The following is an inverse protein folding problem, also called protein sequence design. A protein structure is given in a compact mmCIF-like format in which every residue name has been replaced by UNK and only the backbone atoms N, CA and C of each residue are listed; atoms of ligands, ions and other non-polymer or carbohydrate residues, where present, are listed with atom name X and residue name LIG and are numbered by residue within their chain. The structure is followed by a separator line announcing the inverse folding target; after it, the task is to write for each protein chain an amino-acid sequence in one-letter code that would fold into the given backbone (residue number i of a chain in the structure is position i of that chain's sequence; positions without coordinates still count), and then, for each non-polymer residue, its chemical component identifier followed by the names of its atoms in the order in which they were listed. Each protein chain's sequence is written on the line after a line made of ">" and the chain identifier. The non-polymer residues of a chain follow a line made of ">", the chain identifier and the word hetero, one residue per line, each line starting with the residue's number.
data_IF_199984921817
#
_entry.id   IF_199984921817
#
_cell.length_a   1.000
_cell.length_b   1.000
_cell.length_c   1.000
_cell.angle_alpha   90.00
_cell.angle_beta   90.00
_cell.angle_gamma   90.00
#
_symmetry.space_group_name_H-M   'P 1'
#
loop_
_entity.id
_entity.type
_entity.pdbx_description
1 polymer ?
#
# COMPACT_ATOMS: atom_id res chain seq x y z
N UNK A 1 -46.71 78.95 -30.28
CA UNK A 1 -47.70 77.88 -30.42
C UNK A 1 -47.13 77.05 -29.37
N UNK A 2 -47.51 76.68 -27.97
CA UNK A 2 -48.24 75.68 -27.16
C UNK A 2 -47.28 74.32 -27.26
N UNK A 3 -46.80 74.22 -26.24
CA UNK A 3 -47.56 73.27 -24.82
C UNK A 3 -45.94 73.78 -23.82
N UNK A 4 -46.86 73.68 -22.62
CA UNK A 4 -46.11 73.48 -21.18
C UNK A 4 -46.22 72.59 -21.19
N UNK A 5 -44.94 72.08 -19.73
CA UNK A 5 -45.45 71.28 -18.39
C UNK A 5 -44.13 71.13 -17.72
N UNK A 6 -43.92 72.09 -16.94
CA UNK A 6 -43.54 72.20 -15.56
C UNK A 6 -42.25 70.88 -15.13
N UNK A 7 -41.09 71.44 -14.90
CA UNK A 7 -39.99 71.16 -13.81
C UNK A 7 -40.45 71.24 -12.46
N UNK A 8 -40.68 70.56 -11.54
CA UNK A 8 -40.15 70.21 -10.20
C UNK A 8 -39.93 69.33 -8.94
N UNK A 9 -38.67 69.63 -8.84
CA UNK A 9 -37.96 68.63 -7.86
C UNK A 9 -38.35 67.54 -7.09
N UNK A 10 -37.99 66.31 -7.08
CA UNK A 10 -37.80 65.42 -6.27
C UNK A 10 -36.66 65.04 -6.09
N UNK A 11 -36.09 65.05 -4.53
CA UNK A 11 -34.82 64.59 -4.26
C UNK A 11 -35.58 63.29 -3.66
N UNK A 12 -34.68 62.39 -4.08
CA UNK A 12 -34.24 61.22 -3.82
C UNK A 12 -32.78 60.43 -3.63
N UNK A 13 -32.83 60.49 -2.34
CA UNK A 13 -30.85 59.90 -1.77
C UNK A 13 -30.80 59.30 -2.35
N UNK A 14 -29.24 59.20 -2.72
CA UNK A 14 -28.51 58.24 -3.62
C UNK A 14 -28.27 57.24 -2.46
N UNK A 15 -28.15 56.13 -2.91
CA UNK A 15 -28.01 54.52 -2.43
C UNK A 15 -26.58 54.32 -2.76
N UNK A 16 -26.21 54.50 -2.32
CA UNK A 16 -24.20 53.79 -2.42
C UNK A 16 -24.87 52.16 -2.06
N UNK A 17 -24.56 52.04 -3.34
CA UNK A 17 -24.48 50.23 -3.08
C UNK A 17 -22.87 49.93 -3.55
N UNK A 18 -22.29 49.69 -2.12
CA UNK A 18 -20.95 49.50 -2.43
C UNK A 18 -21.21 47.65 -2.21
N UNK A 19 -20.99 47.57 -3.61
CA UNK A 19 -20.18 46.19 -3.90
C UNK A 19 -19.26 45.85 -3.43
N UNK A 20 -19.13 45.16 -1.83
CA UNK A 20 -18.63 44.03 -1.46
C UNK A 20 -18.04 43.02 -2.25
N UNK A 21 -16.63 42.94 -3.41
CA UNK A 21 -16.52 41.70 -3.57
C UNK A 21 -15.83 41.16 -2.81
N UNK A 22 -16.81 40.34 -2.19
CA UNK A 22 -16.57 38.82 -1.22
C UNK A 22 -15.33 38.24 -2.35
N UNK A 23 -14.38 38.45 -2.33
CA UNK A 23 -13.38 37.57 -3.08
C UNK A 23 -13.22 36.17 -2.18
N UNK A 24 -14.01 34.96 -2.71
CA UNK A 24 -14.29 33.64 -2.35
C UNK A 24 -12.22 33.91 -2.46
N UNK A 25 -11.63 33.67 -1.74
CA UNK A 25 -10.55 32.64 -1.67
C UNK A 25 -10.75 31.61 -1.69
N UNK A 26 -11.10 30.51 -2.77
CA UNK A 26 -10.99 29.37 -3.06
C UNK A 26 -9.85 28.79 -2.26
N UNK A 27 -9.67 28.32 -1.12
CA UNK A 27 -8.90 27.24 -0.60
C UNK A 27 -8.92 26.27 -1.92
N UNK A 28 -7.85 26.02 -2.15
CA UNK A 28 -7.51 24.69 -2.93
C UNK A 28 -7.64 23.88 -1.47
N UNK A 29 -8.16 22.46 -1.81
CA UNK A 29 -7.59 21.53 -0.62
C UNK A 29 -6.52 21.71 -0.48
N UNK A 30 -5.60 22.11 0.82
CA UNK A 30 -4.18 22.05 0.59
C UNK A 30 -3.76 20.84 0.98
N UNK A 31 -4.16 19.53 1.05
CA UNK A 31 -3.91 18.09 1.04
C UNK A 31 -4.39 17.58 0.08
N UNK A 32 -3.37 17.11 -0.99
CA UNK A 32 -3.59 16.28 -2.14
C UNK A 32 -2.55 15.49 -2.43
N UNK A 33 -2.85 14.70 -3.39
CA UNK A 33 -1.74 13.80 -4.32
C UNK A 33 -0.67 15.13 -4.41
N UNK A 34 0.31 15.62 -4.61
CA UNK A 34 1.18 16.63 -5.10
C UNK A 34 2.39 16.00 -5.52
N UNK A 35 2.67 16.12 -6.81
CA UNK A 35 3.90 16.10 -7.54
C UNK A 35 4.60 16.97 -8.18
N UNK A 36 5.79 16.52 -8.36
CA UNK A 36 6.84 17.85 -8.24
C UNK A 36 7.90 16.56 -9.45
N UNK A 37 7.50 17.40 -11.02
CA UNK A 37 8.55 16.28 -11.96
C UNK A 37 9.71 16.71 -11.24
N UNK A 38 11.20 15.28 -11.64
CA UNK A 38 11.86 15.44 -11.35
C UNK A 38 13.13 14.42 -12.39
N UNK A 39 14.07 14.59 -12.93
CA UNK A 39 15.02 13.52 -13.70
C UNK A 39 16.10 13.18 -12.74
N UNK A 40 16.09 13.68 -11.63
CA UNK A 40 17.32 13.08 -10.21
C UNK A 40 17.08 11.92 -10.14
N UNK A 41 17.51 11.04 -10.68
CA UNK A 41 17.65 9.74 -10.29
C UNK A 41 18.16 9.38 -9.26
N UNK A 42 19.00 9.75 -8.29
CA UNK A 42 19.24 10.01 -6.80
C UNK A 42 18.60 10.65 -6.23
N UNK A 43 17.62 11.62 -6.28
CA UNK A 43 16.41 12.00 -5.81
C UNK A 43 15.36 10.98 -5.66
N UNK A 44 15.13 10.56 -6.31
CA UNK A 44 14.01 8.85 -6.86
C UNK A 44 14.28 8.11 -6.04
N UNK A 45 15.35 7.48 -5.85
CA UNK A 45 16.37 6.27 -5.47
C UNK A 45 16.16 6.80 -3.68
N UNK A 46 16.39 7.72 -3.34
CA UNK A 46 16.92 8.13 -2.22
C UNK A 46 15.34 8.22 -1.84
N UNK A 47 13.95 8.76 -2.00
CA UNK A 47 13.16 9.01 -1.87
C UNK A 47 12.02 7.79 -1.93
N UNK A 48 12.19 6.46 -2.76
CA UNK A 48 12.08 5.19 -2.87
C UNK A 48 12.22 4.53 -1.43
N UNK A 49 13.71 4.46 -1.06
CA UNK A 49 14.78 3.69 0.05
C UNK A 49 14.59 4.17 0.86
N UNK A 50 13.94 5.47 1.49
CA UNK A 50 13.58 6.29 2.62
C UNK A 50 14.29 5.56 3.57
N UNK A 51 15.22 5.38 4.50
CA UNK A 51 15.62 5.33 5.60
C UNK A 51 15.03 4.00 6.39
N UNK A 52 15.64 2.67 5.14
CA UNK A 52 16.02 1.56 5.61
C UNK A 52 17.04 1.22 6.36
N UNK A 53 16.71 0.70 7.44
CA UNK A 53 17.93 0.38 8.15
C UNK A 53 18.73 -1.10 7.30
N UNK A 54 19.93 -1.25 7.21
CA UNK A 54 20.36 -2.32 6.39
C UNK A 54 20.81 -2.21 5.43
N UNK A 55 20.35 -0.64 4.54
CA UNK A 55 20.25 -0.70 3.28
C UNK A 55 20.95 0.59 2.74
N UNK A 56 22.07 0.20 1.75
CA UNK A 56 22.40 1.85 1.16
C UNK A 56 22.79 1.38 -0.08
N UNK A 57 22.30 2.94 -0.90
CA UNK A 57 22.19 2.93 -2.62
C UNK A 57 23.08 3.38 -2.75
N UNK A 58 23.87 2.74 -4.10
CA UNK A 58 25.44 2.42 -4.69
C UNK A 58 25.69 3.52 -5.73
N UNK A 59 24.46 3.59 -6.59
CA UNK A 59 24.03 3.76 -8.02
C UNK A 59 22.58 4.08 -8.11
N UNK A 60 22.51 5.34 -9.30
CA UNK A 60 20.94 5.52 -9.87
C UNK A 60 20.99 6.05 -10.81
N UNK A 61 20.46 5.75 -12.34
CA UNK A 61 20.61 6.17 -13.13
C UNK A 61 18.59 5.78 -13.39
N UNK A 62 18.62 7.50 -14.75
CA UNK A 62 17.47 7.44 -14.78
C UNK A 62 17.63 7.67 -16.59
N UNK A 63 17.04 6.93 -17.48
CA UNK A 63 16.60 7.14 -18.77
C UNK A 63 15.00 7.58 -19.17
N UNK A 64 14.75 8.48 -20.23
CA UNK A 64 13.49 8.60 -20.30
C UNK A 64 13.42 10.49 -20.57
N UNK A 65 12.48 11.07 -20.57
CA UNK A 65 12.29 12.29 -20.45
C UNK A 65 11.58 13.59 -19.47
N UNK A 66 12.35 14.43 -19.03
CA UNK A 66 11.68 15.47 -18.25
C UNK A 66 10.25 15.12 -18.18
N UNK A 67 9.53 15.09 -17.00
CA UNK A 67 8.08 14.95 -16.58
C UNK A 67 7.52 13.48 -16.73
N UNK A 68 8.16 12.54 -17.16
CA UNK A 68 7.82 11.10 -17.00
C UNK A 68 8.35 10.46 -16.05
N UNK A 69 9.03 11.36 -15.14
CA UNK A 69 9.16 10.74 -12.94
C UNK A 69 9.31 12.19 -12.52
N UNK A 70 8.96 11.97 -10.81
CA UNK A 70 8.54 12.88 -10.35
C UNK A 70 8.89 12.43 -8.72
N UNK A 71 8.76 12.97 -7.89
CA UNK A 71 8.28 12.56 -5.97
C UNK A 71 6.60 12.79 -5.99
N UNK A 72 6.09 12.82 -5.16
CA UNK A 72 5.06 13.02 -4.47
C UNK A 72 4.81 12.57 -3.00
N UNK A 73 4.02 13.10 -2.36
CA UNK A 73 3.16 13.30 -1.28
C UNK A 73 1.95 13.23 -1.65
N UNK A 74 0.76 12.32 -0.95
CA UNK A 74 -0.27 12.23 -0.38
C UNK A 74 -1.08 12.40 0.70
N UNK A 75 -0.97 13.53 0.95
CA UNK A 75 -1.50 14.18 2.47
C UNK A 75 -3.24 13.54 1.81
N UNK A 76 -3.87 13.57 1.18
CA UNK A 76 -5.34 13.18 1.33
C UNK A 76 -5.72 11.84 1.43
N UNK A 77 -4.45 10.79 1.62
CA UNK A 77 -4.43 8.99 1.72
C UNK A 77 -4.85 8.74 0.71
N UNK A 78 -4.96 9.36 -1.14
CA UNK A 78 -5.48 8.48 -1.83
C UNK A 78 -5.14 7.49 -2.29
N UNK A 79 -6.56 6.57 -2.64
CA UNK A 79 -5.64 5.60 -2.99
C UNK A 79 -5.49 4.33 -1.64
N UNK A 80 -5.06 5.18 -0.34
CA UNK A 80 -4.60 4.64 0.76
C UNK A 80 -2.69 4.42 0.26
N UNK A 81 -1.93 5.29 -0.42
CA UNK A 81 -0.86 4.78 -0.69
C UNK A 81 -0.83 6.12 0.36
N UNK A 82 1.00 5.05 0.84
CA UNK A 82 1.50 6.09 1.79
C UNK A 82 1.73 7.63 1.15
N UNK A 83 2.35 8.37 2.58
CA UNK A 83 2.26 9.69 2.26
C UNK A 83 3.13 10.18 1.20
N UNK A 84 4.46 9.40 0.90
CA UNK A 84 5.13 10.12 -0.59
C UNK A 84 5.81 9.08 -0.84
N UNK A 85 6.08 9.30 -1.93
CA UNK A 85 6.83 8.05 -2.54
C UNK A 85 7.35 8.86 -4.25
N UNK A 86 7.79 7.84 -5.23
CA UNK A 86 8.12 8.09 -6.16
C UNK A 86 6.54 8.11 -7.56
N UNK A 87 6.66 8.52 -8.61
CA UNK A 87 5.68 8.26 -9.32
C UNK A 87 6.53 8.07 -10.84
N UNK A 88 6.19 7.55 -11.82
CA UNK A 88 6.32 7.33 -13.34
C UNK A 88 5.53 7.12 -13.64
N UNK A 89 5.16 7.66 -15.54
CA UNK A 89 4.34 7.24 -16.36
C UNK A 89 4.96 7.21 -17.73
N UNK A 90 3.89 6.95 -18.63
CA UNK A 90 5.11 7.13 -20.14
C UNK A 90 4.63 8.27 -20.42
N UNK A 91 3.56 8.83 -20.07
CA UNK A 91 3.38 10.47 -20.11
C UNK A 91 3.84 11.21 -18.83
N UNK A 92 3.11 12.37 -18.68
CA UNK A 92 3.60 13.56 -18.05
C UNK A 92 2.84 13.77 -16.28
N UNK A 93 3.99 12.98 -15.71
CA UNK A 93 3.45 12.66 -14.45
C UNK A 93 2.28 13.67 -13.34
N UNK A 94 2.55 14.98 -13.75
CA UNK A 94 1.74 16.05 -13.93
C UNK A 94 0.16 15.95 -13.62
N UNK A 95 0.60 15.19 -14.74
CA UNK A 95 -1.39 15.41 -15.37
C UNK A 95 -1.94 14.30 -14.12
N UNK A 96 -1.38 13.19 -13.39
CA UNK A 96 -1.83 12.63 -11.94
C UNK A 96 -1.63 13.21 -11.20
N UNK A 97 -2.22 14.35 -10.75
CA UNK A 97 -2.08 14.46 -8.93
C UNK A 97 -3.14 14.16 -8.67
N UNK A 98 -3.59 14.53 -7.84
CA UNK A 98 -5.02 14.11 -6.71
C UNK A 98 -5.83 15.03 -7.12
N UNK A 99 -7.34 15.07 -7.49
CA UNK A 99 -8.33 15.26 -8.23
C UNK A 99 -9.45 14.44 -8.96
N UNK A 100 -10.31 14.60 -9.07
CA UNK A 100 -11.29 14.53 -9.85
C UNK A 100 -11.21 13.77 -11.58
N UNK A 101 -11.54 12.74 -12.04
CA UNK A 101 -10.99 12.67 -13.18
C UNK A 101 -11.86 13.46 -14.20
N UNK A 102 -11.81 14.46 -14.99
CA UNK A 102 -12.23 15.70 -15.66
C UNK A 102 -11.97 15.53 -17.13
N UNK A 103 -10.87 14.62 -17.64
CA UNK A 103 -11.27 13.94 -18.84
C UNK A 103 -11.31 13.08 -19.54
N UNK A 104 -11.39 12.89 -20.73
CA UNK A 104 -11.40 11.30 -21.16
C UNK A 104 -10.20 10.71 -21.32
N UNK A 105 -9.23 11.28 -21.83
CA UNK A 105 -8.06 10.74 -21.57
C UNK A 105 -6.97 11.97 -21.47
N UNK A 106 -5.69 11.62 -20.75
CA UNK A 106 -4.59 12.13 -21.07
C UNK A 106 -3.06 11.70 -21.76
N UNK A 107 -3.12 12.27 -22.42
CA UNK A 107 -1.88 12.12 -23.28
C UNK A 107 -0.48 12.92 -23.60
N UNK A 108 0.85 12.25 -23.31
CA UNK A 108 1.86 13.42 -23.45
C UNK A 108 3.32 12.43 -24.10
N UNK A 109 3.31 12.27 -25.42
CA UNK A 109 4.02 11.86 -26.46
C UNK A 109 5.34 12.71 -26.39
N UNK A 110 6.45 12.06 -25.96
CA UNK A 110 7.92 12.17 -25.68
C UNK A 110 8.28 11.76 -26.97
N UNK A 111 7.99 10.42 -27.91
CA UNK A 111 8.51 10.00 -28.92
C UNK A 111 8.06 10.15 -30.08
N UNK A 112 8.23 10.12 -31.14
CA UNK A 112 7.74 10.48 -32.91
C UNK A 112 7.58 9.28 -33.55
N UNK A 113 6.09 9.01 -33.81
CA UNK A 113 6.01 7.40 -34.33
C UNK A 113 6.03 7.74 -35.42
N UNK A 114 7.14 7.79 -36.39
CA UNK A 114 6.95 7.16 -38.02
C UNK A 114 6.40 6.21 -38.75
N UNK A 115 5.66 6.60 -39.18
CA UNK A 115 4.38 6.41 -40.60
C UNK A 115 5.89 6.51 -41.63
N UNK A 116 6.26 5.48 -41.74
CA UNK A 116 6.98 4.97 -43.25
C UNK A 116 8.18 6.16 -44.07
N UNK A 117 8.84 5.24 -44.39
CA UNK A 117 10.40 6.03 -45.61
C UNK A 117 11.54 6.78 -45.02
N UNK A 118 12.53 6.16 -44.88
CA UNK A 118 13.60 6.37 -44.75
C UNK A 118 13.83 6.68 -43.18
N UNK A 119 14.12 5.08 -42.36
CA UNK A 119 14.78 5.01 -41.23
C UNK A 119 15.83 5.95 -41.17
N UNK A 120 16.29 7.33 -41.33
CA UNK A 120 16.98 7.73 -40.41
C UNK A 120 17.37 6.77 -39.01
N UNK A 121 18.66 6.61 -38.51
CA UNK A 121 18.90 5.46 -37.40
C UNK A 121 18.49 5.64 -36.21
N UNK A 122 17.71 6.49 -35.96
CA UNK A 122 16.76 6.51 -34.86
C UNK A 122 15.19 6.66 -35.08
N UNK A 123 15.03 5.23 -34.43
CA UNK A 123 13.71 4.87 -33.83
C UNK A 123 13.71 5.58 -32.46
N UNK A 124 12.99 6.50 -31.91
CA UNK A 124 13.12 7.08 -30.83
C UNK A 124 11.81 6.37 -30.24
N UNK A 125 11.72 5.19 -30.05
CA UNK A 125 11.37 4.09 -29.46
C UNK A 125 12.43 3.31 -28.03
N UNK A 126 11.78 2.04 -27.36
CA UNK A 126 12.46 1.52 -26.56
C UNK A 126 13.51 0.96 -27.51
N UNK A 127 14.64 0.73 -26.48
CA UNK A 127 15.67 0.05 -26.95
C UNK A 127 15.85 -0.97 -26.71
N UNK A 128 16.76 -2.25 -27.24
CA UNK A 128 16.69 -3.09 -27.72
C UNK A 128 16.74 -4.20 -26.13
N UNK A 129 16.98 -3.66 -24.83
CA UNK A 129 17.23 -4.09 -23.87
C UNK A 129 16.02 -3.88 -22.89
N UNK A 130 15.44 -2.47 -23.48
CA UNK A 130 13.76 -2.11 -22.70
C UNK A 130 12.99 -3.11 -23.63
N UNK A 131 13.09 -3.71 -24.26
CA UNK A 131 11.89 -4.24 -25.48
C UNK A 131 11.90 -5.58 -25.54
N UNK A 132 13.03 -6.16 -24.52
CA UNK A 132 13.39 -7.50 -23.87
C UNK A 132 12.63 -7.57 -22.06
N UNK A 133 12.66 -6.46 -21.50
CA UNK A 133 11.82 -6.21 -20.64
C UNK A 133 10.44 -6.09 -21.02
N UNK A 134 10.05 -5.20 -21.58
CA UNK A 134 8.24 -4.97 -21.49
C UNK A 134 7.60 -5.76 -22.79
N UNK A 135 8.28 -6.21 -23.60
CA UNK A 135 7.58 -7.29 -24.60
C UNK A 135 6.80 -8.07 -24.13
N UNK A 136 7.54 -9.02 -22.71
CA UNK A 136 6.89 -10.00 -22.39
C UNK A 136 5.78 -9.43 -21.17
N UNK A 137 5.18 -8.29 -20.58
CA UNK A 137 4.78 -7.73 -19.82
C UNK A 137 3.45 -7.83 -20.70
N UNK A 138 4.07 -6.89 -21.88
CA UNK A 138 2.67 -6.24 -23.01
C UNK A 138 2.13 -7.22 -23.98
N UNK A 139 2.81 -8.24 -24.26
CA UNK A 139 2.62 -8.78 -25.14
C UNK A 139 3.09 -8.36 -26.93
N UNK A 140 3.40 -6.86 -26.68
CA UNK A 140 4.01 -6.46 -27.98
C UNK A 140 5.26 -5.77 -28.55
N UNK A 141 5.53 -6.09 -29.56
CA UNK A 141 6.92 -6.16 -30.02
C UNK A 141 7.62 -4.56 -30.33
N UNK A 142 6.55 -3.61 -29.99
CA UNK A 142 7.21 -1.98 -30.31
C UNK A 142 6.76 -1.27 -29.16
N UNK A 143 7.36 -0.51 -28.63
CA UNK A 143 7.32 -0.01 -27.43
C UNK A 143 7.66 1.64 -27.54
N UNK A 144 7.03 2.34 -26.91
CA UNK A 144 7.50 4.27 -26.69
C UNK A 144 7.43 4.79 -25.17
N UNK A 145 7.72 6.25 -25.63
CA UNK A 145 7.90 6.77 -24.20
C UNK A 145 8.16 6.06 -22.84
N UNK A 146 9.45 5.58 -23.05
CA UNK A 146 9.82 4.50 -22.46
C UNK A 146 10.37 6.03 -21.33
N UNK A 147 9.92 5.32 -19.80
CA UNK A 147 10.89 5.72 -18.49
C UNK A 147 11.32 4.82 -17.59
N UNK A 148 12.48 4.68 -17.54
CA UNK A 148 13.31 3.52 -16.93
C UNK A 148 14.04 3.92 -15.90
N UNK A 149 13.84 3.90 -14.58
CA UNK A 149 14.77 3.81 -13.06
C UNK A 149 15.39 2.55 -12.92
N UNK A 150 16.31 2.86 -13.13
CA UNK A 150 18.32 1.69 -12.66
C UNK A 150 18.29 2.24 -11.37
N UNK A 151 18.15 1.28 -9.72
CA UNK A 151 18.97 1.52 -8.80
C UNK A 151 20.18 0.66 -8.49
N UNK A 152 21.13 0.38 -7.85
CA UNK A 152 21.91 -0.21 -7.20
C UNK A 152 21.98 -0.08 -5.67
N UNK A 153 21.78 -0.91 -4.97
CA UNK A 153 21.70 -1.26 -3.52
C UNK A 153 22.62 -2.05 -2.91
N UNK A 154 23.58 -1.92 -2.20
CA UNK A 154 23.22 -2.91 -0.72
C UNK A 154 22.54 -3.55 0.22
N UNK A 155 22.71 -4.23 0.72
CA UNK A 155 21.96 -4.58 2.02
C UNK A 155 22.70 -5.44 2.94
N UNK A 156 22.31 -5.52 4.13
CA UNK A 156 23.08 -6.09 5.55
C UNK A 156 23.01 -7.38 5.20
N UNK A 157 23.60 -8.08 6.23
CA UNK A 157 24.09 -9.96 5.63
C UNK A 157 22.24 -10.65 6.47
N UNK A 158 21.65 -9.45 7.11
CA UNK A 158 20.35 -10.33 7.72
C UNK A 158 19.37 -9.53 6.94
N UNK A 159 19.29 -8.91 6.47
CA UNK A 159 18.24 -8.75 5.66
C UNK A 159 18.36 -9.36 3.83
N UNK A 160 16.77 -9.74 3.61
CA UNK A 160 16.87 -10.63 2.77
C UNK A 160 15.52 -10.59 1.49
N UNK A 161 14.59 -9.42 2.29
CA UNK A 161 13.43 -9.17 1.37
C UNK A 161 13.43 -7.71 1.66
N UNK A 162 12.64 -7.07 0.45
CA UNK A 162 12.48 -5.64 0.40
C UNK A 162 10.73 -5.19 -0.09
N UNK A 163 9.65 -4.86 0.72
CA UNK A 163 8.63 -4.07 -0.18
C UNK A 163 8.44 -3.01 0.02
N UNK A 164 7.67 -2.93 -1.30
CA UNK A 164 7.10 -2.07 -1.79
C UNK A 164 5.86 -1.83 -2.27
N UNK A 165 5.16 -0.66 -1.79
CA UNK A 165 3.38 0.03 -2.36
C UNK A 165 3.33 0.64 -3.48
N UNK A 166 2.66 0.30 -4.48
CA UNK A 166 2.22 1.34 -5.14
C UNK A 166 0.69 1.20 -6.08
N UNK A 167 0.26 2.22 -6.30
CA UNK A 167 -0.70 2.07 -7.56
C UNK A 167 -0.56 2.35 -9.02
N UNK A 168 -0.95 1.18 -9.83
CA UNK A 168 -1.43 1.16 -11.28
C UNK A 168 -2.29 1.98 -11.73
N UNK A 169 -2.28 2.74 -12.67
CA UNK A 169 -3.36 2.94 -13.67
C UNK A 169 -3.02 3.05 -15.04
N UNK A 170 -4.20 3.37 -15.81
CA UNK A 170 -3.75 3.86 -17.10
C UNK A 170 -4.82 4.52 -17.65
N UNK A 171 -5.01 5.11 -19.02
CA UNK A 171 -6.10 5.82 -19.99
C UNK A 171 -6.65 4.98 -20.83
N UNK A 172 -5.78 4.08 -20.81
CA UNK A 172 -6.18 2.63 -22.11
C UNK A 172 -7.12 1.91 -21.47
N UNK A 173 -7.58 2.38 -20.07
CA UNK A 173 -9.23 1.62 -19.70
C UNK A 173 -10.08 2.25 -19.60
N UNK A 174 -11.18 1.82 -20.29
CA UNK A 174 -11.60 0.14 -20.99
C UNK A 174 -11.15 0.10 -22.36
N UNK A 175 -10.88 1.35 -22.98
CA UNK A 175 -11.15 0.77 -24.83
C UNK A 175 -10.04 -0.08 -24.90
N UNK A 176 -9.54 -0.30 -24.43
CA UNK A 176 -8.08 -1.22 -24.89
C UNK A 176 -7.32 -1.91 -24.70
N UNK A 177 -8.37 -2.65 -23.52
CA UNK A 177 -8.12 -4.16 -23.25
C UNK A 177 -8.21 -4.77 -24.24
N UNK A 178 -7.31 -6.06 -23.88
CA UNK A 178 -7.07 -7.14 -25.07
C UNK A 178 -6.47 -6.38 -26.65
N UNK A 179 -5.91 -5.28 -26.86
CA UNK A 179 -5.95 -4.44 -28.26
C UNK A 179 -3.86 -4.68 -28.02
N UNK A 180 -3.73 -4.20 -29.23
CA UNK A 180 -2.56 -3.78 -29.30
C UNK A 180 -1.88 -2.66 -28.27
N UNK A 181 -2.62 -1.58 -27.90
CA UNK A 181 -2.08 -0.39 -26.63
C UNK A 181 -2.15 -0.76 -25.93
N UNK A 182 -1.93 -2.42 -25.41
CA UNK A 182 -2.01 -2.71 -24.26
C UNK A 182 -0.06 -2.20 -23.02
N UNK A 183 -0.16 -1.51 -23.01
CA UNK A 183 0.88 -0.86 -22.03
C UNK A 183 2.34 -1.28 -21.06
N UNK A 184 3.25 -1.50 -20.77
CA UNK A 184 4.08 -2.23 -20.03
C UNK A 184 4.50 -1.32 -19.15
N UNK A 185 4.42 -2.53 -17.84
CA UNK A 185 5.16 -2.17 -16.41
C UNK A 185 5.93 -3.39 -16.05
N UNK A 186 7.13 -2.75 -15.53
CA UNK A 186 7.65 -3.87 -14.50
C UNK A 186 8.75 -3.31 -14.03
N UNK A 187 8.58 -4.13 -12.58
CA UNK A 187 9.52 -4.06 -11.62
C UNK A 187 10.40 -5.14 -11.68
N UNK A 188 12.18 -5.17 -11.95
CA UNK A 188 12.61 -6.16 -11.39
C UNK A 188 13.36 -6.08 -10.46
N UNK A 189 13.84 -7.48 -10.18
CA UNK A 189 14.87 -7.18 -9.11
C UNK A 189 15.85 -8.64 -9.55
N UNK A 190 17.13 -7.88 -9.39
CA UNK A 190 18.32 -8.93 -10.35
C UNK A 190 17.54 -9.84 -11.43
N UNK A 191 17.05 -8.88 -11.88
CA UNK A 191 17.30 -9.51 -13.32
C UNK A 191 15.40 -10.63 -13.94
N UNK A 192 14.99 -10.22 -12.65
CA UNK A 192 13.72 -11.20 -12.48
C UNK A 192 12.22 -10.21 -12.29
N UNK A 193 11.56 -10.21 -13.13
CA UNK A 193 10.33 -9.30 -12.77
C UNK A 193 9.46 -10.09 -11.97
N UNK A 194 8.88 -9.15 -10.88
CA UNK A 194 8.48 -9.16 -9.22
C UNK A 194 7.14 -8.22 -9.57
N UNK A 195 6.85 -7.20 -10.83
CA UNK A 195 5.66 -6.98 -10.88
C UNK A 195 4.55 -7.99 -11.23
N UNK A 196 3.57 -8.75 -10.25
CA UNK A 196 2.53 -9.18 -10.67
C UNK A 196 2.00 -9.42 -9.57
N UNK A 197 0.34 -9.02 -9.79
CA UNK A 197 -0.66 -9.11 -9.31
C UNK A 197 -1.82 -10.19 -9.36
N UNK A 198 -2.01 -10.97 -8.16
CA UNK A 198 -2.95 -11.74 -8.25
C UNK A 198 -4.06 -11.11 -8.05
N UNK A 199 -5.14 -11.90 -9.37
CA UNK A 199 -6.38 -11.80 -9.80
C UNK A 199 -7.02 -12.02 -8.22
N UNK A 200 -8.06 -11.00 -7.84
CA UNK A 200 -9.19 -11.24 -6.89
C UNK A 200 -9.96 -12.73 -6.90
N UNK A 201 -10.50 -13.25 -7.71
CA UNK A 201 -10.67 -14.66 -8.45
C UNK A 201 -9.79 -16.07 -7.94
N UNK A 202 -9.11 -15.43 -7.73
CA UNK A 202 -7.39 -16.35 -7.29
C UNK A 202 -6.76 -16.45 -8.62
N UNK A 203 -5.60 -17.50 -8.63
CA UNK A 203 -4.90 -17.95 -9.58
C UNK A 203 -3.36 -17.61 -9.71
N UNK A 204 -2.64 -17.65 -10.71
CA UNK A 204 -1.19 -16.74 -10.59
C UNK A 204 -1.00 -15.60 -11.06
N UNK A 205 -0.16 -14.85 -10.24
CA UNK A 205 0.02 -13.31 -10.50
C UNK A 205 -0.16 -13.00 -11.80
N UNK A 206 -0.57 -12.03 -12.23
CA UNK A 206 -0.74 -11.63 -13.76
C UNK A 206 0.29 -9.91 -13.73
N UNK A 207 0.64 -9.88 -15.10
CA UNK A 207 1.18 -8.54 -15.26
C UNK A 207 0.78 -7.21 -15.09
N UNK A 208 1.13 -6.40 -14.51
CA UNK A 208 0.04 -4.96 -14.31
C UNK A 208 0.32 -4.59 -15.61
N UNK A 209 -1.43 -4.38 -16.09
CA UNK A 209 -1.55 -4.01 -17.20
C UNK A 209 -2.81 -3.81 -17.62
N UNK A 210 -3.53 -2.80 -18.32
CA UNK A 210 -5.25 -2.86 -18.67
C UNK A 210 -5.72 -4.62 -18.97
N UNK A 211 -5.24 -5.58 -19.31
CA UNK A 211 -5.80 -6.79 -19.44
C UNK A 211 -5.79 -7.45 -18.00
N UNK A 212 -5.07 -6.70 -16.68
CA UNK A 212 -5.68 -6.98 -15.77
C UNK A 212 -7.22 -7.43 -15.25
N UNK A 213 -7.81 -8.18 -15.24
CA UNK A 213 -9.17 -8.50 -14.61
C UNK A 213 -10.07 -7.41 -13.45
N UNK A 214 -8.83 -7.15 -12.76
CA UNK A 214 -9.39 -6.07 -11.46
C UNK A 214 -9.10 -4.59 -12.24
N UNK A 215 -9.14 -4.30 -12.77
CA UNK A 215 -8.93 -3.13 -13.14
C UNK A 215 -10.03 -2.26 -12.84
N UNK A 216 -10.46 -1.32 -12.14
CA UNK A 216 -11.78 -0.77 -11.79
C UNK A 216 -11.82 1.20 -11.71
N UNK A 217 -12.67 1.31 -12.65
CA UNK A 217 -12.80 2.62 -12.97
C UNK A 217 -13.78 3.19 -11.44
N UNK A 218 -14.31 2.43 -10.97
CA UNK A 218 -15.09 3.19 -9.46
C UNK A 218 -14.22 3.68 -8.85
N UNK A 219 -13.25 3.58 -8.60
CA UNK A 219 -12.29 4.03 -7.69
C UNK A 219 -11.44 4.81 -8.40
N UNK A 220 -11.83 6.31 -7.54
CA UNK A 220 -11.40 7.75 -8.04
C UNK A 220 -10.35 8.27 -7.34
N UNK A 221 -9.43 8.81 -7.59
CA UNK A 221 -8.43 9.90 -6.68
C UNK A 221 -7.17 10.73 -7.44
N UNK A 222 -7.25 10.40 -9.05
CA UNK A 222 -6.49 11.10 -9.74
C UNK A 222 -7.55 11.15 -11.26
N UNK A 223 -6.74 11.75 -12.44
CA UNK A 223 -6.87 11.92 -13.50
C UNK A 223 -7.35 10.74 -14.38
N UNK A 224 -6.73 9.65 -13.49
CA UNK A 224 -6.64 8.53 -14.43
C UNK A 224 -7.91 7.56 -14.75
N UNK A 225 -8.17 7.20 -15.67
CA UNK A 225 -9.88 6.57 -16.30
C UNK A 225 -10.10 4.90 -15.44
N UNK A 226 -8.76 4.65 -14.83
CA UNK A 226 -9.16 3.78 -13.59
C UNK A 226 -7.77 3.07 -13.15
N UNK A 227 -7.71 2.55 -11.98
CA UNK A 227 -6.48 1.68 -11.34
C UNK A 227 -6.54 0.47 -11.36
N UNK A 228 -6.15 -0.32 -10.94
CA UNK A 228 -5.82 -1.66 -10.66
C UNK A 228 -6.19 -1.64 -9.06
N UNK A 229 -7.39 -2.61 -9.28
CA UNK A 229 -7.45 -2.64 -7.26
C UNK A 229 -8.33 -4.44 -7.19
N UNK A 230 -7.29 -5.08 -7.30
CA UNK A 230 -8.09 -6.65 -6.81
C UNK A 230 -8.19 -6.71 -5.36
N UNK A 231 -9.72 -6.61 -5.72
CA UNK A 231 -11.07 -6.89 -3.95
C UNK A 231 -11.34 -5.10 -3.69
N UNK A 232 -11.28 -4.81 -4.92
CA UNK A 232 -11.63 -3.15 -4.70
C UNK A 232 -10.51 -2.07 -3.86
N UNK A 233 -9.06 -2.95 -3.72
CA UNK A 233 -8.00 -2.87 -3.13
C UNK A 233 -6.81 -1.57 -3.99
N UNK A 234 -6.92 -0.33 -4.60
CA UNK A 234 -5.92 0.10 -5.41
C UNK A 234 -4.51 -0.15 -4.85
N UNK A 235 -4.12 -0.49 -3.66
CA UNK A 235 -2.77 -0.72 -3.03
C UNK A 235 -2.06 -1.77 -3.20
N UNK A 236 -0.94 -2.12 -4.34
CA UNK A 236 -0.62 -2.78 -4.73
C UNK A 236 0.77 -3.33 -3.85
N UNK A 237 1.06 -4.39 -3.12
CA UNK A 237 2.31 -5.15 -2.48
C UNK A 237 2.92 -5.85 -3.70
N UNK A 238 4.02 -5.45 -3.42
CA UNK A 238 5.53 -6.58 -3.85
C UNK A 238 6.29 -6.66 -3.25
N UNK A 239 6.36 -7.99 -2.14
CA UNK A 239 7.59 -8.79 -1.44
C UNK A 239 8.74 -9.07 -2.51
N UNK A 240 9.77 -8.71 -2.49
CA UNK A 240 11.40 -8.52 -3.86
C UNK A 240 12.32 -9.28 -2.68
N UNK A 241 12.67 -10.39 -2.38
CA UNK A 241 13.66 -11.05 -2.64
C UNK A 241 15.10 -10.01 -2.71
N UNK A 242 15.85 -10.23 -2.16
CA UNK A 242 17.62 -9.49 -2.53
C UNK A 242 18.09 -10.58 -1.54
N UNK A 243 19.80 -10.46 -2.20
CA UNK A 243 20.92 -10.90 -2.21
C UNK A 243 21.12 -10.58 -0.76
N UNK A 244 21.55 -11.08 0.40
CA UNK A 244 21.95 -10.82 1.48
C UNK A 244 23.50 -10.25 1.78
N UNK A 245 23.64 -9.25 2.12
CA UNK A 245 25.50 -8.78 1.90
C UNK A 245 25.98 -8.77 0.83
N UNK A 246 25.17 -8.65 -0.08
CA UNK A 246 25.40 -8.33 -1.81
C UNK A 246 24.91 -6.98 -2.48
N UNK A 247 25.53 -6.81 -3.06
CA UNK A 247 24.75 -5.74 -4.25
C UNK A 247 23.78 -6.42 -4.99
N UNK A 248 22.56 -5.58 -4.73
CA UNK A 248 21.17 -5.71 -5.41
C UNK A 248 20.65 -5.03 -6.63
N UNK A 249 20.22 -5.08 -7.46
CA UNK A 249 19.74 -4.14 -9.08
C UNK A 249 18.09 -4.39 -8.64
N UNK A 250 17.95 -3.29 -8.81
CA UNK A 250 16.34 -2.78 -8.89
C UNK A 250 16.03 -1.85 -10.30
N UNK A 251 15.19 -2.50 -11.08
CA UNK A 251 14.66 -1.88 -12.40
C UNK A 251 13.03 -1.47 -12.60
N UNK A 252 12.52 -0.16 -12.40
CA UNK A 252 11.50 0.52 -12.57
C UNK A 252 11.57 0.63 -13.82
N UNK A 253 10.46 0.29 -15.41
CA UNK A 253 9.63 0.48 -16.14
C UNK A 253 8.43 1.03 -16.74
N UNK A 254 8.38 1.90 -17.52
CA UNK A 254 6.75 2.02 -18.23
C UNK A 254 7.24 2.37 -19.39
N UNK A 255 6.05 2.15 -20.41
CA UNK A 255 5.93 2.33 -21.38
C UNK A 255 5.11 2.09 -22.46
N UNK A 256 4.29 3.14 -23.23
CA UNK A 256 3.85 2.96 -24.09
C UNK A 256 3.77 1.74 -24.84
N UNK A 257 2.55 0.96 -25.87
CA UNK A 257 2.53 -0.34 -26.53
C UNK A 257 1.83 0.32 -28.07
N UNK A 258 2.51 0.15 -28.89
CA UNK A 258 2.15 0.09 -30.09
C UNK A 258 1.81 1.54 -30.76
N UNK A 259 1.67 2.29 -30.05
CA UNK A 259 1.86 3.94 -30.34
C UNK A 259 2.16 4.92 -28.96
N UNK A 260 2.23 6.06 -29.66
CA UNK A 260 2.72 7.05 -28.08
C UNK A 260 1.38 7.74 -27.25
N UNK A 261 0.36 7.47 -27.47
CA UNK A 261 -0.81 8.04 -27.03
C UNK A 261 -1.71 7.41 -25.84
N UNK A 262 -2.12 8.22 -24.99
CA UNK A 262 -2.82 7.79 -23.54
C UNK A 262 -1.64 7.08 -22.79
N UNK A 263 -1.66 7.77 -21.62
CA UNK A 263 -0.33 7.11 -20.93
C UNK A 263 -0.84 6.29 -19.67
N UNK A 264 0.13 5.27 -18.86
CA UNK A 264 0.39 4.74 -17.85
C UNK A 264 1.14 4.84 -17.06
N UNK A 265 0.50 5.26 -15.41
CA UNK A 265 1.60 5.24 -14.86
C UNK A 265 1.20 4.22 -13.52
N UNK A 266 2.35 4.58 -12.67
CA UNK A 266 2.71 3.54 -11.74
C UNK A 266 2.97 4.83 -9.79
N UNK A 267 2.00 4.87 -9.14
CA UNK A 267 2.96 5.37 -7.80
C UNK A 267 4.24 4.53 -6.82
N UNK A 268 4.83 4.65 -6.55
CA UNK A 268 5.48 3.49 -5.92
C UNK A 268 6.36 4.64 -4.61
N UNK A 269 5.59 3.51 -2.95
CA UNK A 269 6.42 3.56 -1.92
C UNK A 269 7.29 2.38 -1.62
N UNK A 270 8.67 2.87 -1.17
CA UNK A 270 9.23 1.56 -0.47
C UNK A 270 8.89 1.79 1.06
N UNK A 271 8.53 0.63 1.86
CA UNK A 271 8.73 -0.09 3.38
C UNK A 271 8.85 -1.38 3.71
N UNK A 272 10.31 -0.91 4.75
CA UNK A 272 10.87 -2.45 4.61
C UNK A 272 11.78 -3.14 4.56
N UNK A 273 13.02 -3.30 4.75
CA UNK A 273 14.03 -4.23 4.34
C UNK A 273 13.43 -5.63 5.66
N UNK A 274 13.41 -6.45 5.69
CA UNK A 274 12.91 -7.78 6.50
C UNK A 274 14.19 -8.46 6.28
N UNK A 275 14.15 -8.74 7.86
CA UNK A 275 15.58 -9.72 7.88
C UNK A 275 14.90 -11.16 7.62
N UNK A 276 15.87 -12.60 8.10
CA UNK A 276 16.05 -13.36 7.24
C UNK A 276 14.60 -14.33 6.88
N UNK A 277 14.18 -14.69 5.50
CA UNK A 277 13.10 -15.12 5.08
C UNK A 277 12.95 -16.62 5.74
N UNK A 278 12.65 -17.05 6.30
CA UNK A 278 13.11 -18.47 7.72
C UNK A 278 12.52 -18.13 8.92
N UNK A 279 12.07 -17.17 9.60
CA UNK A 279 11.33 -17.29 11.27
C UNK A 279 10.53 -18.12 11.06
N UNK A 280 10.32 -19.10 11.12
CA UNK A 280 8.83 -19.96 11.20
C UNK A 280 8.29 -20.06 12.56
N UNK A 281 8.33 -18.87 13.18
CA UNK A 281 7.68 -18.93 14.81
C UNK A 281 9.16 -19.36 16.01
N UNK A 282 9.98 -18.65 15.39
CA UNK A 282 10.77 -18.36 16.82
C UNK A 282 10.10 -16.75 17.65
N UNK A 283 10.49 -16.66 18.49
CA UNK A 283 10.26 -15.77 19.83
C UNK A 283 10.23 -14.49 18.65
N UNK A 284 9.11 -13.31 17.96
CA UNK A 284 10.12 -12.59 17.10
C UNK A 284 11.16 -11.42 17.78
N UNK A 285 11.73 -10.86 16.84
CA UNK A 285 12.69 -9.89 16.88
C UNK A 285 12.08 -9.27 17.07
N UNK A 286 11.84 -8.20 18.69
CA UNK A 286 10.85 -7.22 18.77
C UNK A 286 11.31 -6.16 17.93
N UNK A 287 10.31 -5.48 17.09
CA UNK A 287 10.21 -4.49 16.21
C UNK A 287 10.47 -3.40 16.94
N UNK A 288 10.96 -2.37 16.02
CA UNK A 288 11.22 -1.28 16.59
C UNK A 288 9.70 -0.06 17.06
N UNK A 289 8.96 -0.98 16.58
CA UNK A 289 7.86 0.32 17.00
C UNK A 289 7.54 1.55 15.91
N UNK A 290 8.66 1.78 15.01
CA UNK A 290 8.69 3.03 14.13
C UNK A 290 7.89 3.24 13.19
N UNK A 291 7.24 2.66 12.44
CA UNK A 291 6.58 2.12 11.21
C UNK A 291 5.35 0.86 11.77
N UNK A 292 4.26 0.86 11.16
CA UNK A 292 3.03 0.20 10.89
C UNK A 292 3.49 -1.05 10.40
N UNK A 293 4.73 -1.40 9.05
CA UNK A 293 5.31 -2.37 8.61
C UNK A 293 6.44 -3.23 9.95
N UNK A 294 7.13 -2.13 10.97
CA UNK A 294 7.55 -2.62 12.25
C UNK A 294 7.40 -2.44 13.30
N UNK A 295 5.93 -3.33 14.09
CA UNK A 295 5.64 -3.11 15.02
C UNK A 295 6.17 -3.47 16.59
N UNK A 296 5.69 -3.26 17.45
CA UNK A 296 6.18 -3.88 18.71
C UNK A 296 5.41 -4.68 18.83
N UNK A 297 6.20 -5.85 19.18
CA UNK A 297 5.65 -7.39 19.12
C UNK A 297 5.10 -7.91 20.25
N UNK A 298 4.22 -8.52 20.73
CA UNK A 298 4.18 -8.82 22.34
C UNK A 298 5.31 -9.85 23.10
N UNK A 299 5.84 -9.03 24.06
CA UNK A 299 7.28 -9.94 24.82
C UNK A 299 7.00 -11.14 25.21
N UNK A 300 5.87 -11.32 25.42
CA UNK A 300 5.08 -12.84 26.38
C UNK A 300 3.93 -13.59 25.75
N UNK A 301 3.74 -14.68 25.68
CA UNK A 301 2.17 -15.64 25.63
C UNK A 301 1.28 -15.04 25.90
N UNK A 302 0.38 -15.26 25.72
CA UNK A 302 -0.82 -14.35 26.06
C UNK A 302 -1.20 -15.32 27.38
N UNK A 303 -1.94 -14.34 28.36
CA UNK A 303 -2.92 -14.89 29.60
C UNK A 303 -3.28 -16.08 29.10
N UNK A 304 -3.09 -17.13 30.15
CA UNK A 304 -4.02 -18.59 29.47
C UNK A 304 -5.95 -18.83 30.08
N UNK A 305 -5.69 -17.49 30.81
CA UNK A 305 -7.41 -17.44 31.30
C UNK A 305 -7.80 -16.03 30.04
N UNK A 306 -7.13 -15.47 30.33
CA UNK A 306 -7.79 -14.03 29.36
C UNK A 306 -7.59 -13.70 28.13
N UNK A 307 -6.89 -14.80 27.75
CA UNK A 307 -6.01 -14.04 26.34
C UNK A 307 -5.28 -12.84 26.07
N UNK A 308 -5.12 -12.44 27.27
CA UNK A 308 -4.40 -11.09 27.39
C UNK A 308 -3.11 -11.16 26.85
N UNK A 309 -2.40 -10.04 26.09
CA UNK A 309 -0.49 -10.01 25.95
C UNK A 309 -0.66 -8.89 26.51
N UNK A 310 0.66 -8.31 26.47
CA UNK A 310 1.88 -7.15 27.30
C UNK A 310 2.64 -7.03 26.14
N UNK A 311 2.27 -5.79 25.29
CA UNK A 311 3.27 -5.18 24.82
C UNK A 311 4.50 -4.17 25.27
N UNK A 312 5.50 -4.56 25.52
CA UNK A 312 6.82 -3.38 26.21
C UNK A 312 7.09 -2.35 25.29
N UNK A 313 6.77 -1.00 25.56
CA UNK A 313 7.05 0.25 24.49
C UNK A 313 8.91 0.39 24.54
N UNK A 314 9.24 0.79 23.52
CA UNK A 314 10.71 1.38 23.32
C UNK A 314 10.09 2.63 24.21
N UNK A 315 11.10 3.67 24.44
CA UNK A 315 10.87 5.24 24.62
C UNK A 315 10.47 5.74 23.59
N UNK A 316 9.10 6.38 24.04
CA UNK A 316 8.49 7.18 23.04
C UNK A 316 8.14 8.21 23.60
N UNK A 317 8.39 9.38 22.85
CA UNK A 317 8.15 10.80 22.81
C UNK A 317 6.67 11.17 22.82
N UNK A 318 6.35 12.67 23.47
CA UNK A 318 5.08 12.71 23.68
C UNK A 318 4.45 12.70 21.88
N UNK A 319 3.28 12.49 21.93
CA UNK A 319 2.51 12.93 20.59
C UNK A 319 2.70 12.17 19.47
N UNK A 320 4.31 11.32 19.89
CA UNK A 320 5.01 10.51 18.73
C UNK A 320 4.44 9.42 18.88
N UNK A 321 3.62 8.63 17.01
CA UNK A 321 2.91 7.33 17.28
C UNK A 321 4.16 6.33 17.43
N UNK A 322 4.05 5.16 18.17
CA UNK A 322 4.39 3.96 18.04
C UNK A 322 3.15 2.79 17.57
N UNK A 323 3.56 2.08 16.74
CA UNK A 323 3.38 1.05 16.21
C UNK A 323 3.28 -0.24 16.74
N UNK A 324 2.46 -1.08 17.61
CA UNK A 324 2.36 -1.93 18.11
C UNK A 324 1.07 -3.12 17.48
N UNK A 325 1.73 -4.65 17.37
CA UNK A 325 0.51 -5.27 16.83
C UNK A 325 0.37 -6.63 17.50
N UNK A 326 -0.58 -6.72 17.91
CA UNK A 326 -1.65 -7.49 18.75
C UNK A 326 -2.28 -8.81 17.73
N UNK A 327 -1.57 -10.28 18.30
CA UNK A 327 -2.13 -11.64 17.54
C UNK A 327 -3.67 -11.07 16.98
N UNK A 328 -4.28 -11.42 15.64
CA UNK A 328 -5.49 -11.31 15.22
C UNK A 328 -6.72 -11.31 15.91
N UNK A 329 -7.25 -10.22 15.81
CA UNK A 329 -9.25 -10.82 16.48
C UNK A 329 -9.79 -10.01 16.09
N UNK A 330 -11.07 -10.29 16.07
CA UNK A 330 -12.17 -9.29 15.82
C UNK A 330 -12.70 -7.99 16.27
N UNK A 331 -11.80 -8.08 17.27
CA UNK A 331 -11.26 -6.67 18.17
C UNK A 331 -10.42 -6.48 19.26
N UNK A 332 -10.06 -5.40 19.97
CA UNK A 332 -9.25 -5.69 21.31
C UNK A 332 -9.95 -4.45 21.93
N UNK A 333 -9.10 -4.82 23.18
CA UNK A 333 -9.40 -3.73 24.23
C UNK A 333 -8.19 -3.21 24.94
N UNK A 334 -7.45 -2.24 24.67
CA UNK A 334 -6.66 -1.65 25.01
C UNK A 334 -6.32 -1.00 26.17
N UNK A 335 -5.48 -1.30 27.01
CA UNK A 335 -5.10 -0.95 28.44
C UNK A 335 -3.72 -0.07 28.53
N UNK A 336 -3.43 1.15 29.24
CA UNK A 336 -1.95 1.91 29.04
C UNK A 336 -1.89 2.04 30.67
N UNK A 337 -2.57 1.30 31.76
CA UNK A 337 -2.21 1.73 32.67
C UNK A 337 -2.92 2.90 33.52
N UNK A 338 -1.36 3.89 33.45
CA UNK A 338 -1.47 5.29 33.94
C UNK A 338 -1.14 6.32 32.33
N UNK A 339 -0.83 5.80 31.53
CA UNK A 339 -0.54 6.55 30.56
C UNK A 339 -1.97 6.94 29.62
N UNK A 340 -1.92 8.26 29.39
CA UNK A 340 -3.33 8.61 28.51
C UNK A 340 -2.74 8.84 26.91
N UNK A 341 -3.81 8.03 26.06
CA UNK A 341 -3.92 8.16 25.12
C UNK A 341 -4.16 9.21 24.14
N UNK A 342 -3.04 9.96 23.28
CA UNK A 342 -3.38 10.73 22.53
C UNK A 342 -4.52 10.71 21.53
N UNK A 343 -3.68 9.65 20.66
CA UNK A 343 -4.46 9.08 19.30
C UNK A 343 -4.52 7.71 19.24
N UNK A 344 -5.14 7.69 18.16
CA UNK A 344 -4.38 6.01 17.62
C UNK A 344 -4.60 6.17 15.98
N UNK A 345 -3.75 5.56 15.19
CA UNK A 345 -3.78 5.31 13.67
C UNK A 345 -4.10 3.67 13.28
N UNK A 346 -5.31 3.90 12.76
CA UNK A 346 -5.25 2.58 11.66
C UNK A 346 -4.37 2.16 11.33
N UNK A 347 -4.40 0.69 10.78
CA UNK A 347 -3.43 -0.13 9.86
C UNK A 347 -3.78 0.69 8.35
N UNK A 348 -3.26 0.93 7.34
CA UNK A 348 -3.45 1.27 6.11
C UNK A 348 -4.05 0.10 5.18
N UNK A 349 -4.33 0.46 4.35
CA UNK A 349 -4.74 -0.03 3.07
C UNK A 349 -4.30 -1.49 2.74
N UNK A 350 -2.66 -0.83 3.00
CA UNK A 350 -1.33 -1.66 2.59
C UNK A 350 -0.74 -3.11 3.34
N UNK A 351 -1.60 -2.56 4.78
CA UNK A 351 -1.04 -3.46 5.81
C UNK A 351 -2.28 -4.80 5.60
N UNK A 352 -3.51 -4.16 5.82
CA UNK A 352 -4.98 -4.06 6.34
C UNK A 352 -6.25 -3.89 5.17
N UNK A 353 -6.61 -4.80 4.48
CA UNK A 353 -7.72 -4.50 3.34
C UNK A 353 -8.59 -4.39 3.84
N UNK A 354 -9.20 -3.77 5.18
CA UNK A 354 -10.22 -3.56 5.54
C UNK A 354 -10.67 -2.23 5.31
N UNK A 355 -11.56 -2.22 4.23
CA UNK A 355 -12.39 -0.90 3.13
C UNK A 355 -13.36 -0.10 4.56
N UNK A 356 -14.27 -0.98 4.75
CA UNK A 356 -15.14 -0.12 6.25
C UNK A 356 -14.68 0.03 7.45
N UNK A 357 -13.11 -0.49 7.73
CA UNK A 357 -12.80 0.44 8.56
C UNK A 357 -12.94 -0.04 10.30
N UNK A 358 -12.35 0.72 11.01
CA UNK A 358 -13.01 -0.06 12.11
C UNK A 358 -13.28 0.83 13.09
N UNK A 359 -13.83 0.82 14.39
CA UNK A 359 -15.08 1.19 15.25
C UNK A 359 -14.05 1.06 16.42
N UNK A 360 -13.49 2.99 17.47
CA UNK A 360 -13.12 3.09 18.83
C UNK A 360 -14.42 3.39 19.74
N UNK A 361 -14.34 3.01 20.61
CA UNK A 361 -15.32 2.95 21.72
C UNK A 361 -14.54 3.48 23.11
N UNK A 362 -14.76 4.49 23.41
CA UNK A 362 -14.48 5.02 24.58
C UNK A 362 -15.92 5.42 25.34
N UNK A 363 -15.61 4.99 26.62
CA UNK A 363 -17.05 5.11 28.27
C UNK A 363 -18.47 4.70 27.06
N UNK A 364 -18.13 3.85 26.03
CA UNK A 364 -19.95 3.57 25.36
C UNK A 364 -19.96 4.52 24.20
N UNK A 365 -19.15 5.62 24.10
CA UNK A 365 -19.39 6.31 22.74
C UNK A 365 -18.51 6.11 21.47
N UNK A 366 -18.74 5.85 20.67
CA UNK A 366 -18.21 5.25 19.59
C UNK A 366 -18.17 6.06 18.24
N UNK A 367 -16.92 6.18 17.64
CA UNK A 367 -16.53 6.88 16.27
C UNK A 367 -15.89 5.94 15.54
N UNK A 368 -16.05 5.72 14.26
CA UNK A 368 -15.43 5.24 12.88
C UNK A 368 -14.01 5.95 12.71
N UNK A 369 -12.89 4.70 12.57
CA UNK A 369 -11.64 4.99 12.12
C UNK A 369 -12.07 4.28 10.60
N UNK A 370 -11.70 5.27 9.70
CA UNK A 370 -11.18 4.31 8.08
C UNK A 370 -9.94 3.56 8.55
N UNK A 371 -9.53 2.97 7.24
CA UNK A 371 -8.13 2.30 7.30
C UNK A 371 -7.09 3.46 6.84
N UNK A 372 -5.89 3.60 7.73
CA UNK A 372 -4.82 4.60 7.62
C UNK A 372 -4.87 5.57 8.35
N UNK A 373 -6.54 6.20 8.54
CA UNK A 373 -6.55 7.32 9.23
C UNK A 373 -6.49 7.31 10.79
N UNK A 374 -5.97 8.44 10.81
CA UNK A 374 -5.95 8.63 12.85
C UNK A 374 -6.43 9.61 13.26
N UNK A 375 -6.84 9.23 14.22
CA UNK A 375 -7.90 9.55 15.64
C UNK A 375 -7.51 10.42 16.82
N UNK A 376 -7.74 11.29 16.88
CA UNK A 376 -7.27 12.19 18.13
C UNK A 376 -8.29 12.07 19.33
N UNK A 377 -7.99 11.73 20.68
CA UNK A 377 -8.62 11.20 21.51
C UNK A 377 -9.40 12.35 22.05
N UNK A 378 -8.64 13.60 22.25
CA UNK A 378 -9.62 14.99 22.84
C UNK A 378 -10.02 15.38 21.77
N UNK A 379 -10.05 15.69 20.38
CA UNK A 379 -10.56 16.07 19.71
C UNK A 379 -12.03 15.36 19.32
N UNK A 380 -12.11 14.37 19.37
CA UNK A 380 -13.68 13.35 19.23
C UNK A 380 -14.14 13.18 20.06
N UNK A 381 -13.68 12.92 21.45
CA UNK A 381 -14.22 12.35 22.94
C UNK A 381 -14.27 13.23 24.13
N UNK A 382 -13.47 14.17 23.60
CA UNK A 382 -13.09 15.13 24.68
C UNK A 382 -12.54 15.00 25.74
N UNK A 383 -11.93 13.78 25.71
CA UNK A 383 -10.89 13.07 27.12
C UNK A 383 -9.72 12.44 26.12
N UNK A 384 -8.84 12.07 27.02
CA UNK A 384 -7.69 11.47 26.92
C UNK A 384 -8.06 9.81 27.40
N UNK A 385 -7.89 9.03 26.87
CA UNK A 385 -8.49 7.77 27.58
C UNK A 385 -6.98 6.70 28.14
N UNK A 386 -7.05 6.25 29.35
CA UNK A 386 -6.09 5.04 29.61
C UNK A 386 -6.29 3.85 28.95
N UNK A 387 -7.65 3.51 28.56
CA UNK A 387 -8.02 2.49 28.06
C UNK A 387 -9.83 2.91 26.75
N UNK A 388 -9.26 2.52 25.81
CA UNK A 388 -10.19 1.93 24.73
C UNK A 388 -10.34 1.14 24.18
N UNK A 389 -11.38 0.67 23.38
CA UNK A 389 -11.51 -1.01 22.45
C UNK A 389 -11.39 -0.25 20.65
N UNK A 390 -11.27 -0.76 20.12
CA UNK A 390 -10.85 -1.30 18.73
C UNK A 390 -12.35 -2.23 18.57
N UNK A 391 -12.57 -2.21 17.49
CA UNK A 391 -13.87 -3.20 17.01
C UNK A 391 -14.17 -3.15 15.40
N UNK A 392 -14.87 -4.15 14.95
CA UNK A 392 -14.75 -4.09 13.32
C UNK A 392 -13.54 -4.58 12.73
N UNK A 393 -12.92 -5.73 13.30
CA UNK A 393 -11.90 -6.15 12.24
C UNK A 393 -12.42 -6.77 11.76
N UNK A 394 -12.41 -6.92 10.20
CA UNK A 394 -13.18 -7.75 9.04
C UNK A 394 -13.08 -9.61 9.75
N UNK A 395 -13.53 -10.59 10.16
CA UNK A 395 -13.47 -11.74 10.36
C UNK A 395 -13.23 -12.31 8.38
N UNK A 396 -14.18 -11.56 7.56
CA UNK A 396 -13.76 -12.50 6.21
C UNK A 396 -12.77 -12.10 5.65
N UNK A 397 -11.90 -11.30 6.12
CA UNK A 397 -10.21 -10.68 5.88
C UNK A 397 -9.16 -11.97 5.74
N UNK A 398 -9.67 -13.22 7.00
CA UNK A 398 -9.18 -14.28 7.03
C UNK A 398 -7.66 -14.10 8.06
N UNK A 399 -7.19 -12.70 7.95
CA UNK A 399 -6.00 -12.28 8.70
C UNK A 399 -5.81 -13.88 9.48
N UNK A 400 -4.65 -14.11 9.75
CA UNK A 400 -4.00 -15.29 10.01
C UNK A 400 -3.58 -14.70 11.57
N UNK A 401 -3.94 -15.17 12.47
CA UNK A 401 -3.38 -15.24 13.88
C UNK A 401 -1.76 -15.54 14.03
N UNK A 402 -1.53 -16.37 13.39
CA UNK A 402 0.23 -16.57 13.64
C UNK A 402 0.95 -15.51 12.98
N UNK A 403 0.80 -14.74 12.19
CA UNK A 403 0.97 -13.90 11.19
C UNK A 403 1.36 -12.63 12.74
N UNK A 404 2.19 -12.53 12.69
CA UNK A 404 3.04 -11.15 14.14
C UNK A 404 2.97 -9.83 13.05
N UNK A 405 2.71 -9.61 12.13
CA UNK A 405 1.94 -8.87 11.71
C UNK A 405 0.93 -8.29 10.38
N UNK A 406 -0.36 -9.04 11.29
CA UNK A 406 -1.15 -8.94 10.66
C UNK A 406 -2.29 -8.21 11.05
N UNK A 407 -1.72 -7.29 11.92
CA UNK A 407 -2.98 -5.80 12.78
C UNK A 407 -2.18 -4.98 13.10
N UNK A 408 -1.10 -4.46 12.73
CA UNK A 408 -0.72 -3.20 13.34
C UNK A 408 -1.54 -1.98 13.64
N UNK A 409 -1.46 -1.34 14.86
CA UNK A 409 -1.88 -0.10 15.33
C UNK A 409 -1.21 0.67 15.92
N UNK A 410 -0.73 2.11 15.28
CA UNK A 410 -0.51 3.09 15.36
C UNK A 410 -0.53 3.79 17.07
N UNK A 411 -0.37 3.55 17.89
CA UNK A 411 -1.26 4.60 19.29
C UNK A 411 0.28 5.85 19.86
N UNK A 412 0.18 6.74 19.68
CA UNK A 412 0.58 7.99 20.82
C UNK A 412 -0.25 8.11 21.86
N UNK A 413 1.34 8.70 22.91
CA UNK A 413 1.29 9.60 24.41
C UNK A 413 0.54 10.67 24.50
N UNK A 414 0.44 11.03 25.48
CA UNK A 414 -0.09 12.80 25.95
C UNK A 414 1.32 13.23 26.18
N UNK A 415 1.97 12.11 27.12
CA UNK A 415 2.94 12.41 27.63
C UNK A 415 4.48 11.48 27.06
N UNK A 416 5.39 11.71 27.34
CA UNK A 416 6.90 10.91 26.94
C UNK A 416 6.58 9.75 27.89
N UNK A 417 7.01 8.31 27.40
CA UNK A 417 6.66 6.84 27.81
C UNK A 417 8.26 6.92 27.88
N UNK A 418 8.85 6.02 28.85
CA UNK A 418 10.00 5.64 28.82
C UNK A 418 10.37 4.22 29.56
N UNK A 419 9.08 3.76 29.93
CA UNK A 419 9.07 2.31 30.98
C UNK A 419 7.68 1.84 30.38
N UNK A 420 7.03 1.92 29.53
CA UNK A 420 5.49 1.92 29.49
C UNK A 420 5.18 0.68 28.84
N UNK A 421 4.46 0.01 29.23
CA UNK A 421 3.51 -1.29 28.46
C UNK A 421 1.93 -0.98 27.84
N UNK A 422 1.55 -1.35 26.71
CA UNK A 422 0.11 -1.48 26.53
C UNK A 422 -0.56 -3.24 26.93
N UNK A 423 -1.37 -3.59 27.72
CA UNK A 423 -1.84 -4.43 27.55
C UNK A 423 -3.29 -4.86 26.98
N UNK A 424 -3.37 -5.46 26.38
CA UNK A 424 -4.37 -5.72 25.19
C UNK A 424 -5.02 -6.90 25.33
N UNK A 425 -6.50 -7.15 25.62
CA UNK A 425 -6.94 -8.30 25.80
C UNK A 425 -8.51 -8.51 24.33
N UNK A 426 -8.23 -9.13 24.01
CA UNK A 426 -8.83 -9.90 22.43
C UNK A 426 -10.11 -9.96 22.32
N UNK A 427 -11.07 -9.41 21.82
CA UNK A 427 -12.51 -9.31 21.23
C UNK A 427 -12.69 -10.56 20.58
N UNK A 428 -13.00 -12.11 21.05
CA UNK A 428 -13.38 -13.25 20.02
C UNK A 428 -14.58 -12.98 19.45
N UNK A 429 -14.95 -13.36 18.35
CA UNK A 429 -16.59 -13.86 18.18
C UNK A 429 -16.38 -15.54 17.83
N UNK A 430 -17.18 -15.64 18.81
CA UNK A 430 -17.70 -17.40 18.43
C UNK A 430 -18.47 -17.28 17.71
N UNK A 431 -18.09 -17.88 16.36
CA UNK A 431 -18.24 -18.03 15.42
C UNK A 431 -18.51 -19.43 15.08
N UNK A 432 -20.40 -19.78 15.82
CA UNK A 432 -20.27 -20.82 15.96
C UNK A 432 -20.06 -21.90 15.13
N UNK A 433 -19.03 -22.92 15.22
CA UNK A 433 -18.20 -24.03 14.68
C UNK A 433 -18.54 -25.31 15.72
N UNK A 434 -19.46 -25.99 15.79
CA UNK A 434 -19.69 -27.12 16.55
C UNK A 434 -18.77 -27.89 16.79
N UNK A 435 -18.79 -28.19 17.84
CA UNK A 435 -17.33 -28.81 19.17
C UNK A 435 -16.73 -29.57 18.08
N UNK A 436 -15.36 -28.82 17.82
CA UNK A 436 -14.03 -29.49 17.05
C UNK A 436 -14.11 -31.34 17.50
N UNK A 437 -14.52 -31.89 16.26
CA UNK A 437 -14.23 -32.89 16.97
C UNK A 437 -12.61 -33.45 16.31
N UNK A 438 -12.56 -33.95 17.86
CA UNK A 438 -11.19 -34.38 18.13
C UNK A 438 -10.72 -34.90 16.93
N UNK A 439 -9.88 -34.25 16.02
CA UNK A 439 -8.88 -35.10 14.83
C UNK A 439 -8.49 -36.10 15.82
N UNK A 440 -9.15 -37.43 15.25
CA UNK A 440 -8.17 -38.65 15.63
C UNK A 440 -6.70 -38.46 14.98
N UNK A 441 -5.76 -38.80 15.95
CA UNK A 441 -4.74 -38.97 15.49
C UNK A 441 -4.50 -39.82 14.36
N UNK A 442 -3.83 -39.88 13.07
CA UNK A 442 -3.77 -40.36 12.22
C UNK A 442 -2.96 -41.99 12.89
N UNK A 443 -3.85 -43.30 12.57
CA UNK A 443 -3.45 -44.60 12.85
C UNK A 443 -2.16 -45.08 12.69
N UNK A 444 -1.35 -44.57 12.80
CA UNK A 444 0.27 -44.64 12.43
C UNK A 444 0.75 -45.96 13.75
N UNK A 445 0.09 -45.18 15.10
CA UNK A 445 0.48 -46.10 16.31
C UNK A 445 0.06 -47.43 16.19
N UNK A 446 -1.53 -47.58 15.34
CA UNK A 446 -2.12 -49.08 15.17
C UNK A 446 -1.43 -49.74 14.09
N UNK A 447 -0.95 -49.21 12.85
CA UNK A 447 -0.32 -49.51 12.29
C UNK A 447 1.16 -50.40 12.33
N UNK A 448 1.83 -49.85 13.67
CA UNK A 448 3.35 -49.75 13.94
C UNK A 448 3.05 -51.43 14.67
N UNK A 449 1.99 -51.76 15.77
CA UNK A 449 1.36 -52.63 16.14
C UNK A 449 1.49 -53.41 15.33
N UNK A 450 0.34 -53.87 14.71
CA UNK A 450 -0.02 -54.81 13.78
C UNK A 450 1.02 -54.87 12.65
N UNK A 451 1.66 -54.35 12.32
CA UNK A 451 2.71 -54.80 11.57
C UNK A 451 4.03 -55.61 12.56
N UNK A 452 3.90 -55.33 13.73
CA UNK A 452 4.90 -56.02 14.45
C UNK A 452 5.04 -57.42 15.20
N UNK A 453 3.42 -57.40 15.03
CA UNK A 453 2.41 -58.73 15.72
C UNK A 453 2.59 -59.48 14.60
N UNK A 454 1.93 -58.76 13.14
CA UNK A 454 2.24 -60.18 11.94
C UNK A 454 3.55 -60.42 11.63
N UNK A 455 4.55 -59.95 11.98
CA UNK A 455 5.63 -60.93 12.28
C UNK A 455 5.86 -61.95 12.98
N UNK A 456 5.79 -61.71 14.17
CA UNK A 456 6.04 -63.10 14.77
C UNK A 456 4.88 -64.28 14.77
N UNK A 457 3.93 -64.29 14.21
CA UNK A 457 3.35 -65.38 14.08
C UNK A 457 3.16 -66.27 12.33
N UNK A 458 3.85 -65.29 11.54
CA UNK A 458 4.72 -66.07 10.60
C UNK A 458 5.84 -67.08 10.51
N UNK A 459 6.50 -66.56 11.58
CA UNK A 459 7.58 -67.53 12.21
C UNK A 459 7.23 -69.07 12.72
N UNK A 460 6.38 -69.48 12.77
CA UNK A 460 5.64 -70.44 13.99
C UNK A 460 4.40 -71.27 13.24
N UNK A 461 4.41 -71.16 11.66
CA UNK A 461 3.67 -72.62 11.14
C UNK A 461 4.76 -72.78 10.23
N UNK A 462 5.49 -73.67 10.49
CA UNK A 462 6.62 -75.01 9.53
C UNK A 462 7.57 -75.86 10.44
N UNK A 463 6.71 -77.11 11.06
CA UNK A 463 7.17 -77.99 11.56
C UNK A 463 6.35 -79.07 11.45
N UNK A 464 6.64 -80.46 11.36
CA UNK A 464 5.33 -81.62 10.87
C UNK A 464 4.35 -81.66 10.49
N UNK A 465 4.54 -82.55 9.31
CA UNK A 465 5.18 -83.39 8.79
C UNK A 465 6.03 -84.21 7.90
#
# INVERSE_FOLDING_TARGET
>A
MVYWIILGECQLKKLSLTAILLGSVLSAPAHAISISPTSDATGLANTLFLNLPGLQITDATLDGAFGQTGTFTNESGTYGLPNSGIVLSSGHVSDYADGPNTETAFTTEFDEFGFGGEVDEAFNGATPEEQALLGPISGQPFHFDVALLDISFNVDADVSQVSFFGTFGSEEFPRFVGSEFVDGFGLFVNGTNVAGVQPADGGPNLPLNVNHPDFDASITGTELNAVLAPNGNPVLRFDVPVNPGEVNQFQIIVGDSGDTSLDTTIYLSSFIAQGNPGDTGGTPTTGTGTTEFNPVLPSNPPDPETGEFVIALPEVPAGETVWIDPPVSVGFTYDAGTDQFASITAPSLATVADLDGYIVEVGGVQHLLAAGATLDFQSLFGETPTTFKLLGIDPDLGLDPANALAFPLGVSFVSAVSDGSVSITPITLDVGGGVPSQVPLPATGLLLVGALGGFGLMRRRKSTK
#
